data_IF_593156142435
#
_entry.id   IF_593156142435
#
_cell.length_a   1.000
_cell.length_b   1.000
_cell.length_c   1.000
_cell.angle_alpha   90.00
_cell.angle_beta   90.00
_cell.angle_gamma   90.00
#
_symmetry.space_group_name_H-M   'P 1'
#
loop_
_entity.id
_entity.type
_entity.pdbx_description
1 polymer ?
#
# COMPACT_ATOMS: atom_id res chain seq x y z
N UNK A 1 -25.08 -17.69 -5.03
CA UNK A 1 -25.01 -19.22 -4.27
C UNK A 1 -24.18 -18.93 -3.42
N UNK A 2 -24.11 -18.73 -2.35
CA UNK A 2 -22.63 -18.57 -1.27
C UNK A 2 -22.45 -19.94 -1.25
N UNK A 3 -20.81 -20.03 -1.97
CA UNK A 3 -20.48 -21.99 -1.75
C UNK A 3 -19.95 -22.23 -0.01
N UNK A 4 -20.85 -23.69 0.47
CA UNK A 4 -20.81 -24.33 1.32
C UNK A 4 -19.12 -24.68 1.69
N UNK A 5 -18.17 -23.91 2.55
CA UNK A 5 -16.93 -24.00 3.17
C UNK A 5 -16.53 -25.43 2.93
N UNK A 6 -15.49 -26.11 2.32
CA UNK A 6 -15.18 -27.70 2.47
C UNK A 6 -15.01 -28.19 3.81
N UNK A 7 -15.08 -29.40 3.96
CA UNK A 7 -14.92 -29.65 5.51
C UNK A 7 -13.47 -29.34 5.53
N UNK A 8 -13.21 -29.77 7.05
CA UNK A 8 -11.57 -29.68 7.33
C UNK A 8 -11.17 -30.34 6.98
N UNK A 9 -9.78 -30.66 6.98
CA UNK A 9 -8.31 -31.66 6.85
C UNK A 9 -8.34 -32.28 7.98
N UNK A 10 -8.90 -33.59 7.63
CA UNK A 10 -8.73 -34.65 9.58
C UNK A 10 -7.71 -35.91 8.63
N UNK A 11 -6.65 -35.04 9.76
CA UNK A 11 -5.55 -36.19 9.98
C UNK A 11 -5.30 -36.91 10.72
N UNK A 12 -4.98 -38.35 10.57
CA UNK A 12 -5.32 -39.24 11.80
C UNK A 12 -3.26 -39.15 11.99
N UNK A 13 -2.83 -39.26 13.62
CA UNK A 13 -2.07 -39.33 13.59
C UNK A 13 -1.65 -40.08 14.90
N UNK A 14 -0.71 -41.09 15.06
CA UNK A 14 -0.07 -41.76 16.28
C UNK A 14 0.03 -40.82 17.13
N UNK A 15 -0.15 -41.44 18.65
CA UNK A 15 0.53 -40.56 19.69
C UNK A 15 2.03 -39.63 19.54
N UNK A 16 2.90 -40.87 19.08
CA UNK A 16 4.63 -40.06 18.80
C UNK A 16 4.37 -39.18 17.57
N UNK A 17 3.79 -39.64 16.77
CA UNK A 17 3.92 -38.04 15.78
C UNK A 17 3.28 -36.96 16.08
N UNK A 18 1.96 -36.90 16.66
CA UNK A 18 1.21 -36.34 17.25
C UNK A 18 2.30 -35.10 18.44
N UNK A 19 2.93 -35.86 19.16
CA UNK A 19 4.08 -35.42 20.40
C UNK A 19 5.01 -34.92 19.59
N UNK A 20 5.00 -35.48 18.22
CA UNK A 20 6.47 -34.86 17.46
C UNK A 20 6.31 -33.20 17.11
N UNK A 21 4.72 -33.20 16.28
CA UNK A 21 4.39 -32.02 15.92
C UNK A 21 4.00 -31.26 16.70
N UNK A 22 3.68 -31.19 17.88
CA UNK A 22 3.57 -30.63 19.28
C UNK A 22 4.76 -30.01 19.44
N UNK A 23 6.07 -30.82 19.34
CA UNK A 23 7.40 -30.27 19.76
C UNK A 23 7.78 -29.03 18.35
N UNK A 24 7.28 -29.41 17.39
CA UNK A 24 7.77 -28.84 15.89
C UNK A 24 6.86 -27.50 15.96
N UNK A 25 5.89 -26.94 16.51
CA UNK A 25 4.88 -26.40 17.05
C UNK A 25 5.24 -25.10 17.69
N UNK A 26 5.84 -25.36 19.14
CA UNK A 26 6.58 -24.53 19.78
C UNK A 26 5.67 -23.51 20.04
N UNK A 27 4.67 -24.56 20.91
CA UNK A 27 3.05 -23.55 21.46
C UNK A 27 2.60 -23.19 20.14
N UNK A 28 2.52 -23.11 19.30
CA UNK A 28 1.46 -22.51 18.04
C UNK A 28 0.43 -23.50 17.73
N UNK A 29 -0.77 -22.89 17.59
CA UNK A 29 -1.77 -24.33 17.19
C UNK A 29 -1.41 -24.94 16.01
N UNK A 30 -1.61 -26.60 16.28
CA UNK A 30 -0.85 -27.29 15.66
C UNK A 30 -1.21 -27.09 13.69
N UNK A 31 -2.75 -26.66 13.72
CA UNK A 31 -3.52 -26.38 12.80
C UNK A 31 -2.64 -25.51 11.76
N UNK A 32 -2.41 -23.81 12.75
CA UNK A 32 -1.40 -23.24 12.01
C UNK A 32 -0.13 -23.48 11.78
N UNK A 33 0.73 -23.90 12.33
CA UNK A 33 1.29 -24.74 12.22
C UNK A 33 1.90 -25.34 11.34
N UNK A 34 0.88 -27.04 10.92
CA UNK A 34 0.80 -27.51 9.56
C UNK A 34 0.29 -26.55 8.33
N UNK A 35 0.03 -25.67 8.40
CA UNK A 35 -0.67 -24.68 7.61
C UNK A 35 0.86 -23.81 6.42
N UNK A 36 1.57 -23.12 7.74
CA UNK A 36 2.41 -22.70 7.50
C UNK A 36 3.73 -23.70 6.57
N UNK A 37 3.69 -24.50 7.31
CA UNK A 37 5.02 -25.47 6.91
C UNK A 37 4.60 -25.82 5.46
N UNK A 38 3.03 -26.63 5.24
CA UNK A 38 2.84 -26.93 4.17
C UNK A 38 2.66 -25.65 2.78
N UNK A 39 2.12 -24.44 3.37
CA UNK A 39 2.22 -23.33 2.25
C UNK A 39 2.50 -21.94 2.61
N UNK A 40 3.44 -22.30 3.32
CA UNK A 40 4.84 -20.70 3.79
C UNK A 40 3.27 -20.27 4.53
N UNK A 41 4.47 -19.17 5.01
CA UNK A 41 3.56 -18.07 5.87
C UNK A 41 3.00 -17.16 4.92
N UNK A 42 1.44 -17.19 5.47
CA UNK A 42 0.33 -16.59 5.14
C UNK A 42 0.76 -14.82 4.90
N UNK A 43 1.31 -14.45 3.97
CA UNK A 43 1.67 -13.33 3.49
C UNK A 43 0.72 -12.63 4.31
N UNK A 44 0.45 -11.65 5.11
CA UNK A 44 -0.01 -10.47 5.60
C UNK A 44 -0.41 -9.84 4.91
N UNK A 45 -2.24 -9.90 4.36
CA UNK A 45 -2.44 -8.80 3.43
C UNK A 45 -2.06 -7.74 3.71
N UNK A 46 -1.37 -6.91 3.01
CA UNK A 46 -0.75 -5.55 3.30
C UNK A 46 -2.16 -4.95 2.93
N UNK A 47 -2.42 -4.24 4.39
CA UNK A 47 -3.32 -3.32 4.77
C UNK A 47 -3.25 -2.45 3.41
N UNK A 48 -4.17 -2.49 2.47
CA UNK A 48 -4.14 -1.55 1.32
C UNK A 48 -5.42 -0.82 1.97
N UNK A 49 -4.82 0.50 2.45
CA UNK A 49 -5.88 1.58 2.25
C UNK A 49 -7.07 1.61 1.86
N UNK A 50 -8.22 1.58 2.87
CA UNK A 50 -9.66 1.56 2.78
C UNK A 50 -9.63 2.67 1.68
N UNK A 51 -10.73 2.16 0.90
CA UNK A 51 -11.72 3.36 -0.08
C UNK A 51 -11.56 4.51 0.81
N UNK A 52 -11.79 4.60 2.15
CA UNK A 52 -12.37 5.79 3.09
C UNK A 52 -11.02 6.62 3.01
N UNK A 53 -9.91 6.31 3.45
CA UNK A 53 -8.56 6.94 3.53
C UNK A 53 -7.98 7.04 2.32
N UNK A 54 -8.46 6.46 1.09
CA UNK A 54 -7.90 7.14 -0.55
C UNK A 54 -8.90 8.45 -0.17
N UNK A 55 -10.09 8.43 -0.44
CA UNK A 55 -11.05 9.20 -0.85
C UNK A 55 -10.87 10.82 0.52
N UNK A 56 -10.37 10.60 1.38
CA UNK A 56 -10.10 11.65 2.16
C UNK A 56 -8.57 11.80 1.90
N UNK A 57 -7.63 11.20 1.71
CA UNK A 57 -6.40 11.64 1.15
C UNK A 57 -6.49 12.51 -0.54
N UNK A 58 -7.71 12.13 -1.21
CA UNK A 58 -8.03 12.65 -2.44
C UNK A 58 -8.31 14.51 -1.71
N UNK A 59 -9.23 14.26 -1.35
CA UNK A 59 -9.87 15.08 -0.92
C UNK A 59 -8.89 16.80 -0.21
N UNK A 60 -8.24 16.03 0.32
CA UNK A 60 -7.47 17.24 1.19
C UNK A 60 -6.00 17.28 0.32
N UNK A 61 -5.79 16.24 -1.08
CA UNK A 61 -5.09 16.44 -1.77
C UNK A 61 -5.74 18.37 -2.82
N UNK A 62 -7.14 18.11 -3.13
CA UNK A 62 -7.94 18.77 -3.81
C UNK A 62 -8.04 20.14 -2.91
N UNK A 63 -7.66 20.33 -1.42
CA UNK A 63 -8.09 20.94 -0.86
C UNK A 63 -6.74 22.08 -0.57
N UNK A 64 -5.58 21.05 -0.63
CA UNK A 64 -4.11 21.85 -1.02
C UNK A 64 -3.90 23.14 -1.53
N UNK A 65 -4.69 23.30 -2.58
CA UNK A 65 -4.51 24.43 -3.76
C UNK A 65 -3.61 24.52 -4.52
N UNK A 66 -2.66 23.14 -4.78
CA UNK A 66 -1.14 23.24 -5.23
C UNK A 66 -2.01 23.45 -7.03
N UNK A 67 -3.11 23.37 -7.84
CA UNK A 67 -3.62 24.01 -8.52
C UNK A 67 -3.75 25.20 -9.17
N UNK A 68 -4.20 26.16 -8.15
CA UNK A 68 -3.77 27.83 -7.97
C UNK A 68 -2.47 27.83 -7.65
N UNK A 69 -1.85 27.52 -6.68
CA UNK A 69 -0.92 27.36 -6.67
C UNK A 69 0.24 27.61 -8.04
N UNK A 70 0.49 26.58 -8.75
CA UNK A 70 0.78 26.68 -9.73
C UNK A 70 0.51 27.58 -11.22
N UNK A 71 -0.43 27.97 -11.07
CA UNK A 71 -1.17 28.92 -12.02
C UNK A 71 -0.73 30.23 -11.64
N UNK A 72 -0.99 30.47 -9.97
CA UNK A 72 -0.09 32.04 -9.97
C UNK A 72 1.50 31.79 -10.10
N UNK A 73 2.22 30.84 -10.16
CA UNK A 73 3.79 30.69 -10.63
C UNK A 73 3.81 30.64 -12.04
N UNK A 74 3.19 30.24 -12.94
CA UNK A 74 3.29 30.38 -13.85
C UNK A 74 2.93 31.89 -14.73
N UNK A 75 1.76 32.47 -14.12
CA UNK A 75 1.41 34.07 -14.32
C UNK A 75 2.70 35.08 -13.53
N UNK A 76 3.07 34.53 -12.40
CA UNK A 76 4.57 35.24 -12.33
C UNK A 76 5.59 35.12 -13.16
N UNK A 77 5.79 33.82 -13.76
CA UNK A 77 6.76 33.65 -14.95
C UNK A 77 6.70 34.24 -16.12
N UNK A 78 5.22 34.32 -16.66
CA UNK A 78 4.73 35.06 -17.83
C UNK A 78 4.87 36.53 -17.28
N UNK A 79 4.88 37.21 -16.21
CA UNK A 79 5.34 38.61 -15.90
C UNK A 79 7.03 38.81 -15.90
N UNK A 80 7.34 37.97 -15.83
CA UNK A 80 9.23 38.18 -15.08
C UNK A 80 9.78 38.50 -13.79
N UNK A 81 8.58 38.05 -13.10
CA UNK A 81 8.65 38.44 -11.48
C UNK A 81 9.20 37.23 -10.88
N UNK A 82 8.97 36.02 -10.97
CA UNK A 82 9.24 34.89 -11.20
C UNK A 82 10.76 34.47 -11.00
N UNK A 83 11.98 34.83 -9.93
CA UNK A 83 13.13 34.83 -10.13
C UNK A 83 13.19 33.03 -10.68
N UNK A 84 14.09 32.71 -11.68
CA UNK A 84 14.40 31.56 -12.13
C UNK A 84 16.23 31.31 -11.74
N UNK A 85 16.37 31.43 -11.12
CA UNK A 85 17.99 31.29 -10.42
C UNK A 85 17.75 30.08 -10.20
N UNK A 86 19.36 29.19 -10.38
CA UNK A 86 19.81 28.22 -9.79
C UNK A 86 19.04 27.32 -8.92
N UNK A 87 18.70 27.67 -7.69
CA UNK A 87 18.44 27.19 -6.08
C UNK A 87 16.78 27.26 -6.72
N UNK A 88 16.00 28.52 -7.21
CA UNK A 88 14.83 28.14 -7.61
C UNK A 88 14.25 26.84 -8.41
N UNK A 89 15.13 26.92 -9.73
CA UNK A 89 14.80 25.93 -10.21
C UNK A 89 14.86 24.63 -9.78
N UNK A 90 15.91 24.86 -9.03
CA UNK A 90 16.14 23.28 -7.91
C UNK A 90 15.25 23.13 -7.23
N UNK A 91 14.56 23.76 -6.58
CA UNK A 91 13.47 23.70 -5.64
C UNK A 91 11.97 23.04 -6.31
N UNK A 92 11.91 23.76 -7.54
CA UNK A 92 10.79 23.63 -8.81
C UNK A 92 10.93 22.30 -9.10
N UNK A 93 11.76 21.56 -9.54
CA UNK A 93 12.05 20.17 -9.75
C UNK A 93 12.07 19.31 -8.69
N UNK A 94 12.26 19.79 -6.99
CA UNK A 94 12.06 18.68 -6.01
C UNK A 94 10.98 18.33 -6.06
N UNK A 95 9.95 19.64 -6.16
CA UNK A 95 8.78 19.80 -6.10
C UNK A 95 8.03 19.06 -6.66
N UNK A 96 8.30 19.08 -8.31
CA UNK A 96 7.71 18.33 -9.41
C UNK A 96 7.89 16.84 -9.33
N UNK A 97 9.57 16.33 -8.96
CA UNK A 97 9.30 14.93 -8.29
C UNK A 97 8.75 14.28 -7.34
N UNK A 98 8.61 15.23 -6.11
CA UNK A 98 7.45 15.03 -5.39
C UNK A 98 6.34 14.54 -5.35
N UNK A 99 5.39 15.66 -6.32
CA UNK A 99 4.01 15.21 -6.96
C UNK A 99 4.21 14.15 -7.75
N UNK A 100 5.27 14.07 -8.63
CA UNK A 100 5.08 12.59 -8.72
C UNK A 100 5.04 11.15 -8.42
N UNK A 101 6.04 11.24 -7.28
CA UNK A 101 6.04 10.13 -6.28
C UNK A 101 4.21 9.82 -5.64
N UNK A 102 3.76 11.02 -5.25
CA UNK A 102 2.62 11.21 -4.79
C UNK A 102 1.48 10.35 -5.39
N UNK A 103 1.44 10.93 -6.78
CA UNK A 103 1.00 10.69 -7.41
C UNK A 103 0.66 9.10 -8.07
N UNK A 104 1.61 8.51 -8.32
CA UNK A 104 2.38 6.95 -8.64
C UNK A 104 2.00 6.13 -7.49
N UNK A 105 1.81 6.55 -6.35
CA UNK A 105 1.32 6.08 -4.74
C UNK A 105 -0.66 5.96 -4.82
N UNK A 106 -0.75 7.29 -4.94
CA UNK A 106 -1.79 7.57 -5.65
C UNK A 106 -2.51 6.23 -6.16
N UNK A 107 -1.90 6.09 -7.53
CA UNK A 107 -2.48 4.95 -8.57
C UNK A 107 -2.27 3.92 -8.19
N UNK A 108 -1.33 3.52 -7.60
CA UNK A 108 -0.98 2.56 -6.86
C UNK A 108 -2.11 1.68 -6.06
N UNK A 109 -2.47 2.75 -5.27
CA UNK A 109 -3.45 2.78 -4.22
C UNK A 109 -4.99 2.70 -4.77
N UNK A 110 -4.84 3.17 -5.87
CA UNK A 110 -6.73 3.12 -6.55
C UNK A 110 -6.53 1.79 -7.44
N UNK A 111 -5.30 0.99 -7.75
CA UNK A 111 -5.30 0.06 -8.74
C UNK A 111 -5.23 -0.05 -9.87
N UNK A 112 -5.40 1.63 -10.56
CA UNK A 112 -5.36 1.97 -11.59
C UNK A 112 -3.97 2.21 -12.28
N UNK A 113 -3.58 1.19 -13.40
CA UNK A 113 -2.51 1.31 -14.31
C UNK A 113 -1.81 2.92 -14.49
N UNK A 114 -1.13 3.37 -14.59
CA UNK A 114 -0.04 4.19 -14.89
C UNK A 114 0.04 4.41 -16.30
N UNK A 115 -0.19 4.79 -17.63
CA UNK A 115 -0.94 5.00 -18.87
C UNK A 115 0.54 5.83 -19.35
#
# INVERSE_FOLDING_TARGET
MTAKRPSPLSLRLSADERARLERMADGQPLGGFIKTRLFGERRKATAHPSRGEIAQALALLGQSGVGPAIRSMAKATEQGALPLDPETQASIRAACADITVIKSLLMKALGIKER
#
